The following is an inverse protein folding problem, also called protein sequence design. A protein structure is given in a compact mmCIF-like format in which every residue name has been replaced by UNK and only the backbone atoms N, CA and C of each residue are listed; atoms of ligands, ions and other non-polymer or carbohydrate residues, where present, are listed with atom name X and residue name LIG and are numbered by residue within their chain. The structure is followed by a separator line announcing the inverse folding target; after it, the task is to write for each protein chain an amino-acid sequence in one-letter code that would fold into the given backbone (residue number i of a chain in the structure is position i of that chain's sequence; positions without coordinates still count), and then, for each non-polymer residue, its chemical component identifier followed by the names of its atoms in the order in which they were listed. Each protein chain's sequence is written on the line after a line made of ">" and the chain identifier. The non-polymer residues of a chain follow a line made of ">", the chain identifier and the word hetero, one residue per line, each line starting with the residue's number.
data_IF_179277949062
#
_entry.id   IF_179277949062
#
_cell.length_a   1.000
_cell.length_b   1.000
_cell.length_c   1.000
_cell.angle_alpha   90.00
_cell.angle_beta   90.00
_cell.angle_gamma   90.00
#
_symmetry.space_group_name_H-M   'P 1'
#
loop_
_entity.id
_entity.type
_entity.pdbx_description
1 polymer ?
#
# COMPACT_ATOMS: atom_id res chain seq x y z
N UNK A 1 1.24 23.51 -4.72
CA UNK A 1 1.49 22.33 -4.14
C UNK A 1 1.49 22.80 -2.57
N UNK A 2 0.78 22.08 -1.80
CA UNK A 2 0.42 21.83 -0.13
C UNK A 2 1.24 21.93 0.74
N UNK A 3 1.74 23.00 1.58
CA UNK A 3 2.63 22.93 2.54
C UNK A 3 2.28 22.09 3.43
N UNK A 4 2.93 21.26 4.78
CA UNK A 4 2.83 20.49 5.39
C UNK A 4 1.65 20.71 6.18
N UNK A 5 1.46 21.64 6.86
CA UNK A 5 0.68 22.43 7.83
C UNK A 5 -1.13 22.09 6.68
N UNK A 6 -1.19 22.73 5.47
CA UNK A 6 -2.26 22.54 4.39
C UNK A 6 -3.10 21.30 4.52
N UNK A 7 -1.42 19.76 3.77
CA UNK A 7 -1.68 19.02 3.73
C UNK A 7 -2.21 18.25 4.80
N UNK A 8 -1.66 18.87 6.06
CA UNK A 8 -2.34 17.48 7.23
C UNK A 8 -4.01 18.26 7.36
N UNK A 9 -4.23 19.42 7.59
CA UNK A 9 -5.31 19.67 7.49
C UNK A 9 -6.75 19.38 6.46
N UNK A 10 -5.76 19.14 5.26
CA UNK A 10 -6.78 18.51 3.93
C UNK A 10 -7.41 16.66 4.25
N UNK A 11 -6.00 15.94 5.26
CA UNK A 11 -6.18 14.62 5.23
C UNK A 11 -7.29 14.85 6.51
N UNK A 12 -7.10 15.61 7.36
CA UNK A 12 -8.35 15.56 8.67
C UNK A 12 -9.79 15.61 7.88
N UNK A 13 -9.72 16.67 7.28
CA UNK A 13 -11.12 17.17 6.27
C UNK A 13 -11.43 16.66 5.66
N UNK A 14 -10.81 15.39 4.87
CA UNK A 14 -11.22 14.46 3.93
C UNK A 14 -11.09 13.28 4.38
N UNK A 15 -11.04 12.76 5.70
CA UNK A 15 -11.17 12.03 6.32
C UNK A 15 -9.48 10.52 5.63
N UNK A 16 -8.99 10.83 5.17
CA UNK A 16 -7.84 10.18 4.51
C UNK A 16 -7.13 9.76 5.85
N UNK A 17 -6.86 11.08 7.14
CA UNK A 17 -6.28 10.52 8.33
C UNK A 17 -7.17 11.41 9.04
N UNK A 18 -6.72 11.41 10.67
CA UNK A 18 -7.55 11.62 12.13
C UNK A 18 -8.56 10.86 12.24
N UNK A 19 -9.70 10.93 12.02
CA UNK A 19 -10.90 10.36 12.52
C UNK A 19 -11.25 9.53 10.73
N UNK A 20 -10.98 8.36 10.63
CA UNK A 20 -11.27 7.71 9.81
C UNK A 20 -12.59 6.90 9.27
N UNK A 21 -13.20 6.18 8.28
CA UNK A 21 -14.19 5.95 8.25
C UNK A 21 -14.27 4.48 8.71
N UNK A 22 -12.72 3.54 8.59
CA UNK A 22 -13.03 2.24 9.29
C UNK A 22 -13.09 2.25 10.77
N UNK A 23 -13.76 1.27 11.48
CA UNK A 23 -14.36 1.42 12.61
C UNK A 23 -13.54 0.68 13.90
N UNK A 24 -13.02 0.67 14.91
CA UNK A 24 -12.39 0.06 15.83
C UNK A 24 -12.91 -1.30 15.90
N UNK A 25 -13.91 -1.79 15.74
CA UNK A 25 -14.31 -3.03 15.81
C UNK A 25 -13.44 -3.80 14.60
N UNK A 26 -13.80 -3.04 13.19
CA UNK A 26 -12.96 -3.76 12.13
C UNK A 26 -11.55 -4.02 12.24
N UNK A 27 -10.84 -3.09 12.93
CA UNK A 27 -9.58 -2.99 12.83
C UNK A 27 -8.99 -3.87 14.05
N UNK A 28 -9.61 -4.32 15.00
CA UNK A 28 -9.08 -5.18 16.19
C UNK A 28 -9.63 -6.80 15.74
N UNK A 29 -10.28 -6.61 14.68
CA UNK A 29 -10.67 -8.09 14.18
C UNK A 29 -9.45 -8.43 13.09
N UNK A 30 -9.29 -7.29 12.58
CA UNK A 30 -8.08 -7.44 11.70
C UNK A 30 -6.95 -8.04 12.57
N UNK A 31 -6.66 -7.44 13.57
CA UNK A 31 -5.50 -7.32 14.13
C UNK A 31 -5.45 -8.70 15.24
N UNK A 32 -6.46 -9.76 15.15
CA UNK A 32 -6.79 -10.50 15.87
C UNK A 32 -6.62 -11.68 14.90
N UNK A 33 -7.14 -11.38 13.65
CA UNK A 33 -6.92 -12.37 12.58
C UNK A 33 -5.17 -12.61 12.00
N UNK A 34 -4.76 -11.62 11.36
CA UNK A 34 -3.19 -11.43 11.50
C UNK A 34 -2.27 -12.05 12.48
N UNK A 35 -2.54 -11.72 13.74
CA UNK A 35 -2.08 -12.53 14.54
C UNK A 35 -2.43 -13.91 15.43
N UNK A 36 -3.52 -14.46 14.56
CA UNK A 36 -3.70 -15.89 14.37
C UNK A 36 -3.54 -16.88 13.12
N UNK A 37 -2.36 -15.31 11.94
CA UNK A 37 -2.05 -16.49 10.80
C UNK A 37 -3.00 -16.46 9.58
N UNK A 38 -4.16 -15.94 9.53
CA UNK A 38 -5.33 -16.34 8.60
C UNK A 38 -4.47 -15.55 7.50
N UNK A 39 -4.35 -16.52 6.02
CA UNK A 39 -4.24 -15.90 5.29
C UNK A 39 -4.47 -15.17 4.14
N UNK A 40 -5.79 -14.38 4.77
CA UNK A 40 -6.51 -13.29 3.86
C UNK A 40 -5.77 -12.17 4.89
N UNK A 41 -5.41 -11.98 5.69
CA UNK A 41 -4.41 -10.91 6.41
C UNK A 41 -3.54 -10.76 6.23
N UNK A 42 -2.42 -11.78 5.87
CA UNK A 42 -1.21 -12.14 5.75
C UNK A 42 -1.10 -10.92 4.49
N UNK A 43 -1.82 -10.85 3.52
CA UNK A 43 -0.58 -10.32 2.71
C UNK A 43 0.28 -11.13 1.78
N UNK A 44 -0.25 -12.39 1.56
CA UNK A 44 0.90 -13.22 1.35
C UNK A 44 2.65 -12.65 2.20
N UNK A 45 2.38 -12.26 3.45
CA UNK A 45 3.87 -12.23 3.97
C UNK A 45 3.48 -13.33 5.02
N UNK A 46 4.99 -14.06 5.43
CA UNK A 46 4.82 -15.14 6.11
C UNK A 46 5.49 -14.38 7.33
N UNK A 47 5.11 -13.87 8.60
CA UNK A 47 5.65 -13.59 9.63
C UNK A 47 6.49 -14.39 10.91
N UNK A 48 7.06 -13.76 11.63
CA UNK A 48 8.12 -14.01 12.60
C UNK A 48 7.29 -15.07 13.78
N UNK A 49 7.39 -16.12 14.21
CA UNK A 49 6.98 -16.21 15.80
C UNK A 49 7.19 -14.57 16.46
N UNK A 50 6.05 -14.64 17.63
CA UNK A 50 5.98 -13.47 18.43
C UNK A 50 5.23 -12.31 18.30
N UNK A 51 4.23 -12.34 17.03
CA UNK A 51 3.22 -11.53 16.95
C UNK A 51 1.82 -11.90 17.30
N UNK A 52 1.67 -11.40 18.74
CA UNK A 52 0.38 -11.28 19.28
C UNK A 52 -0.70 -10.28 18.73
N UNK A 53 -1.59 -10.84 19.26
CA UNK A 53 -2.69 -9.42 18.98
C UNK A 53 -2.36 -8.17 19.66
N UNK A 54 -1.75 -8.32 20.80
CA UNK A 54 -0.90 -6.84 21.42
C UNK A 54 -0.01 -6.34 21.02
N UNK A 55 0.94 -7.34 20.19
CA UNK A 55 2.24 -6.60 20.07
C UNK A 55 1.33 -6.03 18.52
N UNK A 56 0.83 -6.47 17.32
CA UNK A 56 -0.08 -5.61 16.45
C UNK A 56 -0.76 -4.62 17.06
N UNK A 57 -1.67 -4.26 17.67
CA UNK A 57 -2.02 -3.40 18.19
C UNK A 57 -1.25 -2.15 18.71
N UNK A 58 -0.07 -2.41 19.45
CA UNK A 58 1.31 -1.44 19.58
C UNK A 58 1.26 -1.06 18.50
N UNK A 59 1.73 -1.82 17.66
CA UNK A 59 2.94 -1.71 16.57
C UNK A 59 1.90 -0.90 15.69
N UNK A 60 0.85 -0.95 15.40
CA UNK A 60 -0.29 0.05 14.81
C UNK A 60 -0.63 1.12 15.86
N UNK A 61 -0.78 1.61 16.99
CA UNK A 61 -0.88 3.00 17.58
C UNK A 61 0.42 2.81 17.39
N UNK A 62 1.56 2.55 17.27
CA UNK A 62 2.73 3.58 17.02
C UNK A 62 2.79 4.04 15.66
N UNK A 63 2.74 3.25 14.64
CA UNK A 63 3.02 3.42 13.28
C UNK A 63 1.96 4.37 12.51
N UNK A 64 0.59 3.76 12.38
CA UNK A 64 -0.49 4.38 12.00
C UNK A 64 -1.41 5.19 12.90
N UNK A 65 -0.85 5.34 14.31
CA UNK A 65 -2.08 6.36 15.35
C UNK A 65 -3.41 5.80 15.56
N UNK A 66 -3.39 4.63 15.48
CA UNK A 66 -4.97 4.27 16.21
C UNK A 66 -4.95 4.09 17.83
N UNK A 67 -5.88 4.40 18.22
CA UNK A 67 -5.99 4.48 19.86
C UNK A 67 -5.32 2.74 20.50
N UNK A 68 -4.72 3.11 21.19
CA UNK A 68 -3.43 2.16 22.21
C UNK A 68 -4.03 1.33 22.67
N UNK A 69 -5.55 1.65 23.82
CA UNK A 69 -6.44 0.84 24.25
C UNK A 69 -7.34 0.02 24.06
N UNK A 70 -6.81 -1.74 24.25
CA UNK A 70 -7.34 -2.58 24.04
C UNK A 70 -8.83 -2.68 24.33
N UNK A 71 -9.20 -1.81 25.66
CA UNK A 71 -10.79 -2.01 26.48
C UNK A 71 -11.57 -0.63 25.03
N UNK A 72 -11.29 0.39 24.45
CA UNK A 72 -11.94 0.99 23.43
C UNK A 72 -12.11 0.00 22.20
N UNK A 73 -13.12 -0.69 22.64
CA UNK A 73 -13.43 -1.72 21.11
C UNK A 73 -14.43 -1.56 20.07
N UNK A 74 -15.30 -0.27 20.22
CA UNK A 74 -16.37 0.02 19.32
C UNK A 74 -15.77 1.60 19.20
N UNK A 75 -16.54 2.06 17.96
CA UNK A 75 -17.21 3.63 17.63
C UNK A 75 -15.61 3.67 16.47
N UNK A 76 -15.29 4.98 16.19
CA UNK A 76 -14.54 5.46 15.42
C UNK A 76 -13.39 4.96 15.56
N UNK A 77 -12.28 4.69 14.49
CA UNK A 77 -11.21 4.31 15.18
C UNK A 77 -9.84 5.89 14.49
N UNK A 78 -8.71 5.90 14.54
CA UNK A 78 -8.28 7.15 14.09
C UNK A 78 -6.73 6.65 13.10
N UNK A 79 -6.29 7.77 12.40
CA UNK A 79 -4.79 7.42 11.41
C UNK A 79 -4.25 8.83 12.40
N UNK A 80 -3.27 8.65 12.18
CA UNK A 80 -2.61 10.08 12.72
C UNK A 80 -1.86 10.92 11.61
N UNK A 81 -2.56 12.12 11.41
CA UNK A 81 -2.22 12.54 9.78
C UNK A 81 -0.98 13.05 10.39
N UNK A 82 -0.06 13.31 10.88
CA UNK A 82 1.82 13.73 10.96
C UNK A 82 2.50 12.53 10.72
N UNK A 83 1.93 10.78 11.24
CA UNK A 83 2.47 9.67 10.73
C UNK A 83 2.20 9.70 9.46
N UNK A 84 1.00 9.91 8.18
CA UNK A 84 0.84 9.65 7.18
C UNK A 84 2.13 11.04 6.59
N UNK A 85 1.84 11.69 6.94
CA UNK A 85 2.64 12.78 6.32
C UNK A 85 3.96 12.28 6.66
N UNK A 86 4.72 11.68 7.50
CA UNK A 86 6.35 11.53 7.34
C UNK A 86 6.61 10.08 6.50
N UNK A 87 5.70 9.10 6.60
CA UNK A 87 5.46 8.52 5.57
C UNK A 87 5.62 8.26 4.26
N UNK A 88 4.64 9.16 4.06
CA UNK A 88 4.63 10.05 2.46
C UNK A 88 6.16 10.70 2.51
N UNK A 89 6.45 11.42 3.09
CA UNK A 89 7.98 12.26 3.03
C UNK A 89 9.10 10.89 2.37
N UNK A 90 9.23 10.04 3.90
CA UNK A 90 10.20 8.89 3.83
C UNK A 90 10.01 7.94 2.13
N UNK A 91 8.79 8.26 2.00
CA UNK A 91 8.57 7.39 0.52
C UNK A 91 8.87 7.62 -0.73
N UNK A 92 8.64 9.04 -0.60
CA UNK A 92 9.23 10.10 -1.08
C UNK A 92 10.27 10.65 -1.44
N UNK A 93 11.49 10.39 -0.94
CA UNK A 93 12.62 10.32 -0.55
C UNK A 93 13.34 8.62 -1.27
N UNK A 94 12.60 7.67 -0.85
CA UNK A 94 13.17 6.81 -1.15
C UNK A 94 13.03 6.52 -3.15
N UNK A 95 11.46 6.67 -3.81
CA UNK A 95 11.34 6.42 -4.74
C UNK A 95 12.63 7.52 -5.32
N UNK A 96 12.74 8.71 -5.18
CA UNK A 96 13.48 9.80 -5.67
C UNK A 96 14.55 9.56 -5.52
N UNK A 97 15.38 8.87 -4.41
CA UNK A 97 16.78 7.87 -4.63
C UNK A 97 16.75 6.76 -5.39
N UNK A 98 16.45 6.18 -5.90
CA UNK A 98 16.24 5.03 -6.83
C UNK A 98 16.45 5.78 -8.10
N UNK A 99 14.99 6.72 -8.36
CA UNK A 99 15.25 7.80 -9.72
C UNK A 99 16.08 8.15 -9.98
N UNK A 100 17.06 8.53 -9.09
CA UNK A 100 18.50 9.83 -8.86
C UNK A 100 19.81 8.42 -9.67
N UNK A 101 19.12 7.37 -10.18
CA UNK A 101 20.66 6.29 -10.27
C UNK A 101 20.27 6.21 -11.64
N UNK A 102 19.14 6.95 -12.38
CA UNK A 102 18.80 6.86 -13.82
C UNK A 102 18.43 5.32 -14.03
N UNK A 103 17.67 5.07 -15.05
CA UNK A 103 17.31 3.86 -15.46
C UNK A 103 16.66 2.94 -14.72
N UNK A 104 16.21 3.06 -13.81
CA UNK A 104 15.70 2.55 -12.55
C UNK A 104 14.64 1.60 -13.25
N UNK A 105 14.28 0.40 -12.77
CA UNK A 105 13.11 -0.12 -13.11
C UNK A 105 12.07 -0.74 -12.03
N UNK A 106 11.01 0.10 -12.23
CA UNK A 106 9.54 0.08 -11.39
C UNK A 106 8.38 -1.05 -11.56
N UNK A 107 8.02 -1.47 -10.55
CA UNK A 107 6.71 -1.95 -10.73
C UNK A 107 5.88 -1.36 -10.06
N UNK A 108 4.64 -1.34 -10.36
CA UNK A 108 3.13 -0.57 -9.57
C UNK A 108 1.79 -1.36 -9.82
N UNK A 109 1.54 -1.49 -8.83
CA UNK A 109 0.46 -2.43 -8.09
C UNK A 109 -0.52 -2.05 -7.71
N UNK A 110 -1.69 -2.25 -7.53
CA UNK A 110 -3.05 -1.76 -6.67
C UNK A 110 -3.71 -3.09 -6.47
N UNK A 111 -4.06 -3.50 -5.18
CA UNK A 111 -5.06 -3.95 -4.75
C UNK A 111 -6.61 -3.38 -4.44
N UNK A 112 -6.82 -1.99 -4.86
CA UNK A 112 -7.81 -0.95 -4.32
C UNK A 112 -7.84 -0.16 -5.13
N UNK A 113 -8.11 -0.09 -6.48
CA UNK A 113 -7.88 0.53 -7.71
C UNK A 113 -9.07 1.84 -7.94
N UNK A 114 -10.06 1.51 -7.01
CA UNK A 114 -10.91 2.41 -7.11
C UNK A 114 -10.48 3.86 -5.98
N UNK A 115 -9.73 3.82 -5.05
CA UNK A 115 -8.93 4.63 -4.78
C UNK A 115 -7.63 5.03 -4.95
N UNK A 116 -6.88 4.19 -4.94
CA UNK A 116 -5.17 4.66 -4.55
C UNK A 116 -4.48 4.28 -6.10
N UNK A 117 -5.54 4.19 -7.22
CA UNK A 117 -5.23 4.75 -8.56
C UNK A 117 -4.60 5.70 -8.67
N UNK A 118 -5.19 6.90 -8.13
CA UNK A 118 -4.95 8.50 -8.32
C UNK A 118 -3.98 8.59 -7.70
N UNK A 119 -3.04 7.88 -6.58
CA UNK A 119 -1.99 8.28 -6.08
C UNK A 119 -0.58 7.34 -7.34
N UNK A 120 -0.95 6.36 -7.50
CA UNK A 120 0.21 4.95 -8.62
C UNK A 120 0.26 5.68 -10.03
N UNK A 121 -1.06 6.40 -10.60
CA UNK A 121 -0.82 6.62 -12.35
C UNK A 121 -0.09 7.85 -11.64
N UNK A 122 0.15 9.18 -11.00
CA UNK A 122 1.05 10.71 -10.99
C UNK A 122 2.00 10.08 -10.44
N UNK A 123 3.12 9.06 -9.98
CA UNK A 123 3.99 8.31 -9.57
C UNK A 123 4.82 7.84 -10.75
N UNK A 124 3.83 6.29 -11.22
CA UNK A 124 4.48 6.39 -12.65
C UNK A 124 4.47 6.81 -13.97
N UNK A 125 4.04 7.92 -14.03
CA UNK A 125 4.39 8.57 -14.84
C UNK A 125 5.41 9.49 -14.60
N UNK A 126 5.63 10.14 -13.15
CA UNK A 126 6.46 10.89 -12.90
C UNK A 126 7.86 9.79 -12.78
N UNK A 127 8.19 8.72 -12.66
CA UNK A 127 9.18 7.70 -12.81
C UNK A 127 9.55 7.64 -14.09
N UNK A 128 8.73 7.57 -15.05
CA UNK A 128 8.63 7.44 -16.67
C UNK A 128 9.42 8.28 -17.07
N UNK A 129 9.17 9.67 -16.47
CA UNK A 129 9.32 10.76 -16.87
C UNK A 129 11.20 11.40 -16.60
N UNK A 130 11.15 10.74 -15.58
CA UNK A 130 13.05 10.83 -15.04
C UNK A 130 13.72 9.32 -15.55
N UNK A 131 12.72 8.95 -16.81
CA UNK A 131 13.77 7.80 -17.34
C UNK A 131 13.90 6.12 -16.96
N UNK A 132 12.81 6.33 -15.85
CA UNK A 132 12.33 4.41 -15.78
C UNK A 132 11.70 3.54 -16.45
N UNK A 133 11.88 2.71 -16.30
CA UNK A 133 11.62 1.61 -17.41
C UNK A 133 10.10 0.80 -16.36
N UNK A 134 9.32 0.82 -16.82
CA UNK A 134 7.67 0.12 -15.77
C UNK A 134 7.91 -1.13 -16.06
N UNK A 135 7.86 -2.32 -15.72
CA UNK A 135 8.07 -3.69 -16.18
C UNK A 135 6.70 -4.10 -15.47
N UNK A 136 5.96 -4.85 -16.44
CA UNK A 136 4.93 -4.86 -16.65
C UNK A 136 4.37 -6.32 -17.19
N UNK A 137 5.04 -7.48 -16.36
CA UNK A 137 4.54 -8.71 -16.06
C UNK A 137 3.86 -9.26 -15.99
N UNK A 138 3.39 -10.76 -16.77
CA UNK A 138 2.13 -11.27 -16.48
C UNK A 138 0.94 -10.38 -16.49
N UNK A 139 0.92 -9.91 -17.74
CA UNK A 139 -0.27 -9.26 -18.50
C UNK A 139 -1.37 -10.26 -19.02
N UNK A 140 -2.65 -10.07 -18.48
CA UNK A 140 -3.62 -11.25 -18.82
C UNK A 140 -3.36 -12.62 -18.54
N UNK A 141 -2.66 -12.93 -17.17
CA UNK A 141 -2.85 -14.08 -16.29
C UNK A 141 -3.88 -13.55 -15.48
N UNK A 142 -4.42 -15.31 -15.29
CA UNK A 142 -5.79 -15.18 -14.59
C UNK A 142 -6.06 -16.28 -13.68
N UNK A 143 -6.91 -15.85 -12.75
CA UNK A 143 -7.17 -17.42 -11.25
C UNK A 143 -8.80 -16.78 -11.47
N UNK A 144 -8.84 -18.19 -10.93
CA UNK A 144 -10.61 -17.88 -10.02
C UNK A 144 -10.18 -17.37 -8.69
N UNK A 145 -10.59 -16.05 -7.94
CA UNK A 145 -10.39 -15.60 -6.83
C UNK A 145 -11.19 -15.85 -5.87
N UNK A 146 -10.48 -15.82 -4.62
CA UNK A 146 -11.41 -15.76 -3.76
C UNK A 146 -12.73 -15.86 -3.64
N UNK A 147 -14.25 -16.10 -3.35
CA UNK A 147 -15.06 -15.21 -3.61
C UNK A 147 -16.20 -15.85 -4.57
N UNK A 148 -16.86 -14.98 -5.04
CA UNK A 148 -17.83 -15.48 -6.05
C UNK A 148 -17.90 -16.20 -7.25
N UNK A 149 -16.17 -16.62 -7.48
CA UNK A 149 -15.86 -17.69 -8.41
C UNK A 149 -15.12 -17.01 -9.56
N UNK A 150 -15.78 -15.32 -9.62
CA UNK A 150 -15.34 -15.00 -10.55
C UNK A 150 -13.70 -15.45 -11.53
N UNK A 151 -13.25 -15.31 -12.65
CA UNK A 151 -12.07 -15.56 -13.48
C UNK A 151 -11.71 -13.91 -13.40
N UNK A 152 -10.84 -13.44 -12.32
CA UNK A 152 -10.07 -12.53 -12.38
C UNK A 152 -8.42 -12.41 -12.99
N UNK A 153 -8.22 -11.29 -14.15
CA UNK A 153 -6.84 -11.22 -14.60
C UNK A 153 -6.11 -9.94 -14.46
N UNK A 154 -5.01 -10.32 -14.69
CA UNK A 154 -3.76 -8.86 -14.53
C UNK A 154 -4.15 -7.94 -15.55
N UNK A 155 -4.48 -6.65 -15.43
CA UNK A 155 -4.36 -5.81 -16.74
C UNK A 155 -3.58 -4.49 -15.90
N UNK A 156 -3.00 -3.73 -16.99
CA UNK A 156 -2.11 -2.95 -16.71
C UNK A 156 -3.58 -1.64 -17.33
N UNK A 157 -3.23 -0.61 -16.37
CA UNK A 157 -3.77 1.07 -16.98
C UNK A 157 -2.35 2.11 -16.51
N UNK A 158 -1.97 2.66 -17.66
CA UNK A 158 -0.80 3.71 -17.30
C UNK A 158 0.34 2.51 -16.48
N UNK A 159 0.95 1.68 -16.64
CA UNK A 159 1.73 1.15 -16.20
C UNK A 159 1.71 0.57 -14.56
N UNK A 160 0.36 0.56 -14.08
CA UNK A 160 0.05 0.12 -12.86
C UNK A 160 -0.69 -1.30 -12.95
N UNK A 161 -0.35 -2.49 -12.18
CA UNK A 161 -1.00 -3.37 -12.39
C UNK A 161 -2.45 -3.39 -12.10
N UNK A 162 -3.58 -4.22 -11.60
CA UNK A 162 -4.43 -4.46 -11.48
C UNK A 162 -5.44 -5.75 -11.54
N UNK A 163 -6.55 -5.76 -11.07
CA UNK A 163 -7.22 -7.18 -11.16
C UNK A 163 -8.34 -6.62 -11.96
N UNK A 164 -8.99 -7.30 -13.40
CA UNK A 164 -10.42 -7.21 -13.72
C UNK A 164 -10.99 -8.69 -13.67
N UNK A 165 -12.33 -8.34 -13.63
CA UNK A 165 -13.50 -9.74 -13.40
C UNK A 165 -14.25 -9.58 -15.06
N UNK A 166 -14.27 -8.82 -15.78
CA UNK A 166 -14.51 -8.46 -16.93
C UNK A 166 -15.73 -7.10 -17.19
N UNK A 167 -16.14 -6.52 -15.78
CA UNK A 167 -17.07 -5.57 -15.35
C UNK A 167 -16.55 -4.69 -14.56
N UNK A 168 -15.15 -4.70 -14.99
CA UNK A 168 -14.37 -3.88 -14.03
C UNK A 168 -12.97 -3.74 -13.23
N UNK A 169 -12.16 -2.96 -12.47
CA UNK A 169 -11.28 -3.46 -11.58
C UNK A 169 -11.77 -3.57 -10.77
N UNK A 170 -11.36 -4.75 -9.36
CA UNK A 170 -11.61 -5.35 -8.22
C UNK A 170 -11.02 -4.46 -7.43
N UNK A 171 -11.32 -4.67 -6.00
CA UNK A 171 -10.31 -4.59 -4.73
C UNK A 171 -10.15 -6.31 -4.31
N UNK A 172 -9.07 -6.41 -3.98
CA UNK A 172 -8.45 -7.80 -3.92
C UNK A 172 -7.57 -7.38 -1.96
N UNK A 173 -7.29 -8.18 -1.66
CA UNK A 173 -6.27 -8.85 -0.54
C UNK A 173 -5.15 -9.82 -1.54
N UNK A 174 -5.47 -10.43 -2.51
CA UNK A 174 -4.95 -11.98 -2.84
C UNK A 174 -3.81 -11.44 -3.11
N UNK A 175 -2.15 -12.19 -2.85
CA UNK A 175 -0.84 -11.68 -3.37
C UNK A 175 -0.55 -12.95 -4.08
N UNK A 176 -1.20 -13.60 -5.19
CA UNK A 176 -1.33 -14.24 -6.10
C UNK A 176 -1.10 -13.78 -7.30
N UNK A 177 -1.39 -13.25 -7.75
CA UNK A 177 -0.86 -11.96 -9.06
C UNK A 177 0.17 -11.33 -9.07
N UNK A 178 0.62 -11.09 -7.80
CA UNK A 178 2.21 -10.21 -7.83
C UNK A 178 3.22 -11.37 -7.70
N UNK A 179 2.78 -12.81 -7.37
CA UNK A 179 3.91 -14.09 -7.31
C UNK A 179 3.76 -14.43 -8.34
N UNK A 180 2.72 -14.16 -9.34
CA UNK A 180 2.94 -14.70 -11.10
C UNK A 180 3.61 -13.23 -11.77
N UNK A 181 3.76 -12.24 -11.48
CA UNK A 181 4.44 -11.00 -11.80
C UNK A 181 5.61 -11.22 -11.37
N UNK A 182 5.85 -11.85 -10.44
CA UNK A 182 7.31 -12.21 -9.88
C UNK A 182 7.87 -12.91 -10.87
N UNK A 183 7.04 -14.33 -10.78
CA UNK A 183 7.35 -15.57 -11.62
C UNK A 183 8.02 -15.67 -13.37
N UNK A 184 7.27 -14.24 -13.93
CA UNK A 184 7.23 -13.49 -14.78
C UNK A 184 8.72 -12.77 -15.13
N UNK A 185 9.50 -12.38 -14.33
CA UNK A 185 10.27 -11.63 -14.25
C UNK A 185 11.36 -11.92 -15.05
N UNK A 186 11.59 -13.40 -15.32
CA UNK A 186 12.87 -13.87 -16.24
C UNK A 186 14.32 -13.61 -15.68
N UNK A 187 14.60 -13.52 -14.38
CA UNK A 187 15.81 -12.53 -14.14
C UNK A 187 16.18 -11.42 -13.61
N UNK A 188 15.07 -10.52 -14.29
CA UNK A 188 14.83 -8.74 -14.35
C UNK A 188 14.58 -8.80 -12.85
N UNK A 189 15.48 -8.04 -12.43
CA UNK A 189 14.84 -7.45 -11.01
C UNK A 189 14.26 -6.27 -10.68
N UNK A 190 13.54 -5.79 -10.30
CA UNK A 190 12.54 -4.41 -9.90
C UNK A 190 13.92 -3.77 -8.64
N UNK A 191 14.19 -2.75 -9.15
CA UNK A 191 14.76 -1.78 -8.20
C UNK A 191 14.13 -0.93 -6.92
N UNK A 192 12.40 -0.94 -7.33
CA UNK A 192 11.28 -0.83 -6.71
C UNK A 192 9.94 -1.12 -7.26
N UNK A 193 9.64 -1.80 -5.90
CA UNK A 193 8.14 -2.24 -5.85
C UNK A 193 7.03 -0.95 -5.18
N UNK A 194 6.08 -0.56 -5.94
CA UNK A 194 5.14 0.26 -5.18
C UNK A 194 3.74 0.07 -5.19
N UNK A 195 3.31 -0.53 -4.38
CA UNK A 195 2.64 -1.25 -3.95
C UNK A 195 1.65 -1.10 -2.88
N UNK A 196 0.52 -2.02 -2.68
CA UNK A 196 -0.28 -2.15 -1.73
C UNK A 196 -1.20 -3.18 -1.86
N UNK A 197 -1.32 -3.64 -0.38
CA UNK A 197 -2.65 -4.91 0.10
C UNK A 197 -1.58 -6.53 -0.22
N UNK A 198 -2.16 -7.37 -0.76
CA UNK A 198 -1.09 -9.03 -1.24
C UNK A 198 -0.19 -8.27 -2.14
N UNK A 199 -0.28 -6.99 -3.00
CA UNK A 199 0.47 -6.98 -3.84
C UNK A 199 1.77 -6.64 -3.03
N UNK A 200 1.97 -5.74 -2.11
CA UNK A 200 3.00 -5.16 -1.96
C UNK A 200 3.71 -6.11 -0.89
N UNK A 201 2.42 -6.89 -0.10
CA UNK A 201 3.18 -8.19 0.85
C UNK A 201 3.73 -9.26 0.07
N UNK A 202 3.72 -9.88 -1.27
CA UNK A 202 3.91 -10.51 -2.04
C UNK A 202 5.67 -10.62 -2.22
N UNK A 203 5.17 -9.13 -3.04
CA UNK A 203 6.78 -8.25 -2.93
C UNK A 203 8.03 -8.16 -2.11
N UNK A 204 7.62 -7.75 -0.92
CA UNK A 204 7.94 -7.95 0.26
C UNK A 204 8.97 -9.00 0.44
N UNK A 205 7.63 -10.03 0.88
CA UNK A 205 7.95 -11.39 1.17
C UNK A 205 9.02 -11.91 -0.06
N UNK A 206 9.18 -11.61 -1.21
CA UNK A 206 10.00 -12.30 -2.06
C UNK A 206 11.63 -11.44 -1.87
N UNK A 207 11.34 -10.21 -0.98
CA UNK A 207 12.89 -9.66 -0.96
C UNK A 207 12.75 -9.01 -1.96
N UNK A 208 11.96 -8.42 -2.77
CA UNK A 208 12.22 -6.87 -3.72
C UNK A 208 12.09 -5.60 -2.67
N UNK A 209 12.71 -4.72 -2.90
CA UNK A 209 12.26 -3.94 -2.12
C UNK A 209 10.85 -2.91 -2.59
N UNK A 210 10.36 -3.17 -1.60
CA UNK A 210 8.86 -2.42 -1.65
C UNK A 210 8.48 -1.15 -0.79
N UNK A 211 7.93 -0.41 -1.24
CA UNK A 211 7.39 0.75 -0.45
C UNK A 211 5.35 0.37 -0.62
N UNK A 212 4.66 1.27 0.11
CA UNK A 212 3.34 0.50 -0.38
C UNK A 212 2.23 1.75 0.72
N UNK A 213 1.16 1.53 0.22
CA UNK A 213 -0.11 1.74 1.67
C UNK A 213 -1.24 0.99 1.98
N UNK A 214 -1.55 1.61 3.17
CA UNK A 214 -2.47 0.51 3.95
C UNK A 214 -3.64 1.41 4.96
N UNK A 215 -4.71 1.03 5.38
CA UNK A 215 -5.43 1.53 5.89
C UNK A 215 -4.79 0.83 7.24
N UNK A 216 -5.72 1.55 8.55
CA UNK A 216 -5.65 1.07 9.65
C UNK A 216 -6.24 -0.35 10.12
N UNK A 217 -6.99 -0.93 9.21
CA UNK A 217 -7.32 -2.02 9.50
C UNK A 217 -6.53 -2.86 8.88
N UNK A 218 -5.09 -2.73 8.14
CA UNK A 218 -4.39 -3.57 7.24
C UNK A 218 -3.00 -3.86 7.63
N UNK A 219 -2.99 -4.61 9.03
CA UNK A 219 -1.66 -4.35 10.10
C UNK A 219 -0.35 -5.07 9.20
N UNK A 220 -0.99 -6.15 8.38
CA UNK A 220 0.15 -6.51 7.69
C UNK A 220 1.59 -5.87 7.06
N UNK A 221 0.68 -4.91 5.99
CA UNK A 221 2.13 -4.11 5.81
C UNK A 221 3.16 -3.51 6.80
N UNK A 222 2.50 -3.27 7.97
CA UNK A 222 3.41 -2.46 9.06
C UNK A 222 3.68 -3.31 9.83
N UNK A 223 3.71 -4.59 9.92
CA UNK A 223 4.67 -5.90 10.43
C UNK A 223 5.32 -6.69 9.24
N UNK A 224 5.16 -6.38 8.52
CA UNK A 224 6.39 -6.53 7.24
C UNK A 224 7.45 -5.03 7.29
N UNK A 225 7.14 -4.54 7.52
CA UNK A 225 7.63 -3.12 8.04
C UNK A 225 9.05 -3.24 8.93
N UNK A 226 7.62 -3.43 9.80
CA UNK A 226 8.99 -3.91 11.25
C UNK A 226 9.99 -5.08 11.22
N UNK A 227 9.50 -6.20 9.99
CA UNK A 227 10.36 -7.39 9.72
C UNK A 227 10.83 -6.91 8.99
N UNK A 228 11.29 -5.75 8.16
CA UNK A 228 12.22 -5.40 7.08
C UNK A 228 12.04 -5.98 5.99
N UNK A 229 10.54 -6.36 6.07
CA UNK A 229 10.54 -6.73 4.68
C UNK A 229 9.90 -5.65 3.35
N UNK A 230 8.98 -4.59 4.32
CA UNK A 230 8.72 -3.34 3.54
C UNK A 230 9.63 -2.42 3.72
N UNK A 231 9.91 -1.58 3.00
CA UNK A 231 11.23 -0.44 3.05
C UNK A 231 9.85 0.96 4.09
N UNK A 232 9.10 1.06 3.41
CA UNK A 232 7.96 2.21 3.97
C UNK A 232 6.68 1.90 3.70
N UNK A 233 5.84 1.86 4.61
CA UNK A 233 4.24 1.45 4.74
C UNK A 233 3.71 3.24 5.25
N UNK A 234 2.63 3.76 4.07
CA UNK A 234 1.87 4.67 4.53
C UNK A 234 0.59 4.65 4.75
N UNK A 235 0.64 5.12 6.21
CA UNK A 235 -0.91 4.79 6.97
C UNK A 235 -1.94 6.02 6.47
N UNK A 236 -3.02 5.56 5.82
CA UNK A 236 -4.23 6.05 5.10
C UNK A 236 -5.09 5.40 5.02
N UNK A 237 -6.58 6.40 5.22
CA UNK A 237 -7.70 5.59 4.60
C UNK A 237 -7.69 5.21 3.20
N UNK A 238 -7.61 3.95 2.41
CA UNK A 238 -7.65 3.99 1.26
C UNK A 238 -8.93 3.50 0.18
N UNK A 239 -10.30 4.34 0.78
CA UNK A 239 -11.40 3.94 0.74
C UNK A 239 -12.11 4.82 0.48
N UNK A 240 -11.65 6.65 0.22
CA UNK A 240 -12.15 7.73 0.57
C UNK A 240 -12.31 8.19 -1.28
N UNK A 241 -12.97 9.13 -1.67
CA UNK A 241 -13.22 9.13 -2.88
C UNK A 241 -11.49 10.18 -3.57
N UNK A 242 -11.57 9.25 -4.60
CA UNK A 242 -10.01 9.56 -5.53
C UNK A 242 -9.32 10.97 -5.41
N UNK A 243 -10.49 12.17 -5.81
CA UNK A 243 -10.15 13.40 -6.16
C UNK A 243 -9.65 13.97 -4.61
N UNK A 244 -9.62 13.15 -3.73
CA UNK A 244 -9.27 13.49 -2.28
C UNK A 244 -7.59 13.30 -1.59
N UNK A 245 -7.37 12.44 -2.76
CA UNK A 245 -5.74 11.87 -3.20
C UNK A 245 -5.12 13.00 -3.69
N UNK A 246 -5.22 13.79 -4.57
CA UNK A 246 -4.87 14.86 -5.31
C UNK A 246 -3.22 15.56 -4.29
N UNK A 247 -4.06 16.77 -3.17
CA UNK A 247 -3.05 17.13 -2.46
C UNK A 247 -1.78 16.92 -2.14
N UNK A 248 -2.29 15.43 -1.98
CA UNK A 248 -0.92 14.08 -0.98
C UNK A 248 -0.74 13.82 -2.05
N UNK A 249 -1.05 13.34 -3.02
CA UNK A 249 0.06 13.02 -4.41
C UNK A 249 0.39 14.38 -4.46
N UNK A 250 0.35 15.24 -4.97
CA UNK A 250 0.77 15.69 -5.51
C UNK A 250 2.00 16.40 -4.30
N UNK A 251 2.03 16.56 -2.90
CA UNK A 251 3.06 16.71 -2.08
C UNK A 251 4.36 15.32 -2.21
N UNK A 252 3.28 14.11 -1.89
CA UNK A 252 4.66 13.09 -2.23
C UNK A 252 5.32 13.41 -3.48
N UNK A 253 4.79 13.11 -4.81
CA UNK A 253 5.49 13.83 -6.38
C UNK A 253 6.59 14.76 -6.08
N UNK A 254 6.30 16.26 -5.15
CA UNK A 254 7.01 17.22 -4.27
C UNK A 254 8.26 16.48 -3.85
N UNK A 255 8.21 15.09 -3.36
CA UNK A 255 9.62 14.98 -2.04
C UNK A 255 10.57 13.90 -3.14
N UNK A 256 9.82 12.89 -4.05
CA UNK A 256 10.09 12.56 -4.80
C UNK A 256 11.17 13.36 -5.45
N UNK A 257 10.31 14.46 -5.84
CA UNK A 257 11.33 15.51 -7.24
C UNK A 257 12.44 16.08 -6.35
N UNK A 258 12.41 16.14 -5.04
CA UNK A 258 13.78 16.87 -4.17
C UNK A 258 14.70 16.27 -3.81
N UNK A 259 14.27 14.58 -4.20
CA UNK A 259 15.18 13.72 -3.68
C UNK A 259 16.03 13.11 -5.08
N UNK A 260 15.82 13.78 -6.18
CA UNK A 260 16.07 13.73 -7.41
C UNK A 260 17.57 14.25 -7.46
#
# INVERSE_FOLDING_TARGET
>A
MPTRAELRDHLVRTRIAGDVATSRENNLDHYRSLANRDPYHLFGLTLSDGWSYRDVLALMAKSAGVVADPEHRSGQDTIDPDRTIDAIEAMGERIGQVLAGGRARLMFATGHPTGLLAIHLPLARLAVQHGATLLTPAEGWSYVGHGFGRRRRIRYFGGVAMLDDRGGFVHTHDADPMRAMIAELDGVRPDLVVADHGWAGAAGEAGLPTVGFADSNDPALFVGEAEGKIAVTVPLDDNVLPRYYDPLTAYLVSRVTRAL
#
